data_IF_439016818514
#
_entry.id   IF_439016818514
#
_cell.length_a   1.000
_cell.length_b   1.000
_cell.length_c   1.000
_cell.angle_alpha   90.00
_cell.angle_beta   90.00
_cell.angle_gamma   90.00
#
_symmetry.space_group_name_H-M   'P 1'
#
loop_
_entity.id
_entity.type
_entity.pdbx_description
1 polymer ?
#
# COMPACT_ATOMS: atom_id res chain seq x y z
N UNK A 1 -12.83 -0.72 8.61
CA UNK A 1 -11.46 0.39 8.06
C UNK A 1 -11.65 0.39 6.70
N UNK A 2 -11.45 1.27 6.42
CA UNK A 2 -11.18 1.06 4.63
C UNK A 2 -10.07 0.89 4.15
N UNK A 3 -9.88 -0.44 3.64
CA UNK A 3 -8.17 -0.74 3.03
C UNK A 3 -7.62 -0.10 2.44
N UNK A 4 -8.16 1.02 1.51
CA UNK A 4 -7.12 2.31 1.05
C UNK A 4 -6.57 3.06 2.40
N UNK A 5 -6.62 2.85 3.61
CA UNK A 5 -5.93 3.75 4.29
C UNK A 5 -4.73 3.44 5.10
N UNK A 6 -4.21 1.79 4.88
CA UNK A 6 -3.29 1.04 4.98
C UNK A 6 -2.30 0.53 3.92
N UNK A 7 -3.12 1.18 2.87
CA UNK A 7 -1.70 0.60 1.89
C UNK A 7 -1.31 1.81 1.21
N UNK A 8 0.59 1.38 0.81
CA UNK A 8 1.20 2.13 0.41
C UNK A 8 1.61 2.11 -1.20
N UNK A 9 1.81 2.93 -1.18
CA UNK A 9 2.83 2.87 -3.05
C UNK A 9 4.01 2.76 -2.87
N UNK A 10 5.01 2.15 -3.36
CA UNK A 10 6.32 1.68 -3.31
C UNK A 10 6.13 2.20 -4.52
N UNK A 11 7.48 3.12 -5.12
CA UNK A 11 8.24 2.79 -6.64
C UNK A 11 9.99 3.18 -5.61
N UNK A 12 10.51 3.01 -6.95
CA UNK A 12 11.94 3.33 -7.26
C UNK A 12 12.16 5.08 -7.30
N UNK A 13 13.36 5.38 -7.08
CA UNK A 13 13.44 6.84 -6.72
C UNK A 13 13.44 7.19 -8.19
N UNK A 14 13.99 6.72 -9.35
CA UNK A 14 13.99 7.03 -10.72
C UNK A 14 13.05 7.62 -11.10
N UNK A 15 12.19 7.01 -10.66
CA UNK A 15 10.21 6.82 -11.58
C UNK A 15 9.72 8.02 -10.75
N UNK A 16 9.96 8.49 -9.74
CA UNK A 16 9.74 10.14 -8.93
C UNK A 16 10.22 11.29 -9.49
N UNK A 17 11.76 11.27 -9.59
CA UNK A 17 12.22 12.08 -10.40
C UNK A 17 12.02 11.87 -11.94
N UNK A 18 11.93 11.21 -12.38
CA UNK A 18 10.93 11.23 -13.89
C UNK A 18 9.95 12.23 -14.25
N UNK A 19 10.11 12.44 -15.57
CA UNK A 19 8.95 13.20 -16.05
C UNK A 19 7.43 12.69 -16.44
N UNK A 20 6.45 12.82 -15.05
CA UNK A 20 5.35 12.64 -15.52
C UNK A 20 4.22 13.29 -16.51
N UNK A 21 4.41 13.02 -17.45
CA UNK A 21 3.48 13.30 -18.85
C UNK A 21 2.07 13.00 -18.57
N UNK A 22 1.52 13.09 -17.60
CA UNK A 22 -0.02 12.99 -17.25
C UNK A 22 -1.13 14.02 -16.81
N UNK A 23 -2.04 14.02 -16.62
CA UNK A 23 -3.06 15.11 -16.27
C UNK A 23 -3.21 14.36 -15.12
N UNK A 24 -3.82 14.79 -13.85
CA UNK A 24 -4.37 14.38 -12.24
C UNK A 24 -4.81 13.09 -12.01
N UNK A 25 -5.96 12.98 -12.71
CA UNK A 25 -6.86 11.23 -13.10
C UNK A 25 -5.27 10.29 -13.49
N UNK A 26 -5.21 10.26 -14.33
CA UNK A 26 -4.35 9.56 -14.89
C UNK A 26 -2.99 9.13 -14.16
N UNK A 27 -2.54 9.86 -13.00
CA UNK A 27 -1.27 9.80 -12.52
C UNK A 27 -1.91 9.32 -11.18
N UNK A 28 -3.21 9.94 -10.60
CA UNK A 28 -4.15 8.88 -9.37
C UNK A 28 -4.01 7.78 -9.73
N UNK A 29 -4.91 7.28 -10.66
CA UNK A 29 -5.03 6.03 -11.41
C UNK A 29 -3.77 5.12 -11.42
N UNK A 30 -2.52 5.47 -12.14
CA UNK A 30 -1.69 5.02 -11.94
C UNK A 30 -1.20 5.14 -10.62
N UNK A 31 -1.20 5.91 -9.62
CA UNK A 31 -0.90 5.28 -7.70
C UNK A 31 -1.52 4.59 -7.22
N UNK A 32 -2.99 4.27 -7.71
CA UNK A 32 -4.01 3.32 -7.16
C UNK A 32 -3.61 1.47 -7.43
N UNK A 33 -3.48 1.92 -8.45
CA UNK A 33 -2.78 0.70 -9.54
C UNK A 33 -1.95 -0.27 -8.70
N UNK A 34 -0.36 1.10 -8.67
CA UNK A 34 0.40 0.63 -8.01
C UNK A 34 0.39 0.02 -6.60
N UNK A 35 -0.66 0.84 -5.80
CA UNK A 35 -0.52 0.85 -4.46
C UNK A 35 -0.90 -0.92 -4.44
N UNK A 36 -1.51 -1.60 -5.64
CA UNK A 36 -2.54 -3.04 -5.37
C UNK A 36 -1.12 -4.35 -5.83
N UNK A 37 0.04 -3.68 -6.11
CA UNK A 37 1.17 -4.75 -6.74
C UNK A 37 1.90 -5.39 -5.45
N UNK A 38 1.68 -6.18 -4.60
CA UNK A 38 2.78 -7.07 -3.93
C UNK A 38 4.13 -7.06 -4.64
N UNK A 39 4.94 -6.00 -3.80
CA UNK A 39 6.37 -6.36 -4.05
C UNK A 39 7.38 -7.22 -4.02
N UNK A 40 6.71 -8.48 -2.75
CA UNK A 40 7.62 -9.19 -2.72
C UNK A 40 6.93 -10.87 -3.38
N UNK A 41 5.85 -10.58 -3.94
CA UNK A 41 5.19 -11.89 -4.64
C UNK A 41 4.79 -11.23 -6.04
N UNK A 42 5.57 -11.09 -6.63
CA UNK A 42 5.27 -9.80 -8.13
C UNK A 42 3.89 -10.62 -8.84
N UNK A 43 3.22 -9.74 -9.21
CA UNK A 43 2.12 -10.19 -9.96
C UNK A 43 2.21 -11.25 -11.20
N UNK A 44 1.94 -11.54 -11.10
CA UNK A 44 1.75 -12.70 -12.91
C UNK A 44 1.58 -11.91 -14.11
N UNK A 45 2.11 -11.97 -14.81
CA UNK A 45 1.70 -11.51 -16.21
C UNK A 45 1.59 -10.16 -16.15
N UNK A 46 2.35 -9.20 -15.07
CA UNK A 46 1.99 -7.73 -14.46
C UNK A 46 0.73 -7.52 -14.36
N UNK A 47 0.11 -8.22 -14.28
CA UNK A 47 -1.57 -7.93 -13.93
C UNK A 47 -1.83 -7.96 -12.51
N UNK A 48 -2.77 -6.93 -12.32
CA UNK A 48 -3.21 -6.80 -10.74
C UNK A 48 -5.25 -6.43 -11.23
N UNK A 49 -5.77 -7.01 -10.32
CA UNK A 49 -6.96 -6.42 -10.10
C UNK A 49 -7.28 -5.71 -9.31
N UNK A 50 -8.21 -4.73 -9.28
CA UNK A 50 -8.74 -3.22 -8.41
C UNK A 50 -10.32 -3.85 -8.57
N UNK A 51 -10.82 -3.11 -7.46
CA UNK A 51 -12.49 -3.18 -7.39
C UNK A 51 -13.09 -1.87 -7.93
N UNK A 52 -13.48 -2.08 -8.56
CA UNK A 52 -14.51 -0.40 -9.14
C UNK A 52 -15.25 0.24 -7.82
N UNK A 53 -15.38 -0.77 -7.09
CA UNK A 53 -15.65 -0.37 -5.61
C UNK A 53 -14.70 0.41 -4.97
N UNK A 54 -13.47 0.40 -5.02
CA UNK A 54 -12.12 0.74 -4.67
C UNK A 54 -11.99 2.02 -5.05
N UNK A 55 -12.15 1.43 -6.85
CA UNK A 55 -12.00 2.80 -7.36
C UNK A 55 -13.06 4.03 -7.63
N UNK A 56 -13.94 3.98 -7.30
CA UNK A 56 -15.35 4.96 -6.98
C UNK A 56 -15.01 5.61 -5.52
N UNK A 57 -14.45 4.97 -4.39
CA UNK A 57 -14.44 6.03 -3.57
C UNK A 57 -12.80 6.45 -3.77
N UNK A 58 -11.99 5.94 -4.53
CA UNK A 58 -10.41 6.61 -4.39
C UNK A 58 -10.80 8.23 -4.92
N UNK A 59 -11.96 8.07 -5.74
CA UNK A 59 -12.08 9.11 -6.86
C UNK A 59 -13.39 9.82 -6.37
N UNK A 60 -13.82 9.48 -4.90
CA UNK A 60 -15.27 10.35 -4.82
C UNK A 60 -16.25 10.47 -5.22
N UNK A 61 -16.49 9.71 -6.54
CA UNK A 61 -17.22 9.26 -7.41
C UNK A 61 -19.27 8.88 -7.06
N UNK A 62 -19.80 9.81 -6.65
CA UNK A 62 -21.37 9.35 -6.44
C UNK A 62 -21.88 9.18 -7.47
N UNK A 63 -22.44 8.30 -7.16
CA UNK A 63 -23.96 8.22 -8.24
C UNK A 63 -24.26 7.56 -10.01
N UNK A 64 -25.13 8.10 -10.69
CA UNK A 64 -25.27 8.02 -12.06
C UNK A 64 -24.84 8.07 -13.06
N UNK A 65 -23.27 8.89 -12.90
CA UNK A 65 -22.00 8.77 -13.86
C UNK A 65 -20.70 8.10 -13.86
N UNK A 66 -21.01 7.11 -12.58
CA UNK A 66 -19.42 6.24 -12.45
C UNK A 66 -18.93 5.76 -13.91
N UNK A 67 -19.76 5.02 -15.02
CA UNK A 67 -19.17 3.99 -15.35
C UNK A 67 -19.10 5.21 -16.58
N UNK A 68 -19.65 6.17 -16.61
CA UNK A 68 -18.99 7.17 -18.14
C UNK A 68 -17.81 7.69 -17.83
N UNK A 69 -17.98 8.44 -16.03
CA UNK A 69 -16.55 9.08 -16.15
C UNK A 69 -15.07 7.89 -15.54
N UNK A 70 -15.35 6.64 -15.12
CA UNK A 70 -14.55 5.51 -15.45
C UNK A 70 -13.70 5.36 -16.38
N UNK A 71 -14.62 5.14 -17.36
CA UNK A 71 -14.63 4.93 -19.03
C UNK A 71 -13.45 6.11 -19.43
N UNK A 72 -13.92 7.23 -19.47
CA UNK A 72 -12.87 9.03 -19.65
C UNK A 72 -11.84 8.81 -19.18
N UNK A 73 -11.90 8.14 -18.11
CA UNK A 73 -10.28 8.31 -17.02
C UNK A 73 -9.60 7.22 -17.66
N UNK A 74 -10.09 6.09 -17.91
CA UNK A 74 -8.96 5.15 -18.77
C UNK A 74 -8.61 5.75 -19.91
N UNK A 75 -9.40 6.05 -20.52
CA UNK A 75 -9.56 6.56 -22.20
C UNK A 75 -8.29 7.61 -22.35
N UNK A 76 -8.08 8.70 -21.25
CA UNK A 76 -7.39 9.94 -21.10
C UNK A 76 -5.78 8.66 -20.29
N UNK A 77 -6.19 8.45 -19.51
CA UNK A 77 -4.65 7.53 -18.82
C UNK A 77 -4.16 7.08 -20.16
N UNK A 78 -5.00 5.99 -21.22
CA UNK A 78 -4.21 5.45 -22.15
C UNK A 78 -3.51 6.28 -23.52
N UNK A 79 -4.23 7.48 -23.64
CA UNK A 79 -3.72 8.66 -24.68
C UNK A 79 -2.80 9.17 -24.73
N UNK A 80 -2.79 9.88 -23.24
CA UNK A 80 -1.57 11.11 -22.98
C UNK A 80 -0.51 10.52 -21.59
N UNK A 81 -1.09 9.11 -20.71
CA UNK A 81 -0.50 8.91 -19.72
C UNK A 81 1.05 8.50 -20.38
N UNK A 82 2.64 8.63 -19.99
CA UNK A 82 3.69 7.96 -19.80
C UNK A 82 4.98 8.93 -19.20
N UNK A 83 5.64 7.94 -18.71
CA UNK A 83 6.85 8.60 -17.97
C UNK A 83 8.11 8.78 -18.97
N UNK A 84 9.00 9.50 -18.93
CA UNK A 84 10.24 9.83 -19.28
C UNK A 84 11.28 9.86 -18.42
N UNK A 85 11.90 8.70 -18.55
CA UNK A 85 13.35 8.25 -17.41
C UNK A 85 14.25 9.09 -18.43
N UNK A 86 14.84 9.54 -17.67
CA UNK A 86 16.27 10.13 -18.02
C UNK A 86 17.61 9.49 -17.35
N UNK A 87 18.17 8.45 -17.94
CA UNK A 87 19.63 8.38 -17.61
C UNK A 87 20.87 8.80 -18.24
N UNK A 88 21.48 9.69 -17.44
CA UNK A 88 22.83 9.77 -17.47
C UNK A 88 24.11 9.03 -18.12
N UNK A 89 24.42 9.44 -19.19
CA UNK A 89 25.64 8.01 -19.79
C UNK A 89 26.68 8.84 -20.41
N UNK A 90 28.47 8.22 -20.50
CA UNK A 90 29.11 8.90 -20.61
C UNK A 90 29.28 10.22 -21.28
N UNK A 91 28.48 9.80 -22.73
CA UNK A 91 28.40 10.45 -23.98
C UNK A 91 26.95 10.80 -24.23
N UNK A 92 26.45 11.25 -22.46
CA UNK A 92 25.48 11.99 -22.88
C UNK A 92 24.37 11.53 -22.22
N UNK A 93 22.62 11.24 -22.48
CA UNK A 93 21.58 10.56 -21.72
C UNK A 93 20.84 9.75 -22.93
N UNK A 94 20.14 8.79 -22.23
CA UNK A 94 19.25 8.21 -22.72
C UNK A 94 17.67 8.31 -22.48
N UNK A 95 17.15 8.57 -23.17
CA UNK A 95 15.58 8.85 -22.97
C UNK A 95 14.89 7.72 -22.63
N UNK A 96 13.84 6.96 -22.14
CA UNK A 96 12.81 6.03 -22.27
C UNK A 96 11.67 6.63 -22.08
N UNK A 97 10.57 6.20 -22.87
CA UNK A 97 9.35 6.73 -22.55
C UNK A 97 8.04 5.66 -22.70
N UNK A 98 7.76 5.83 -21.30
CA UNK A 98 6.83 4.09 -21.37
C UNK A 98 5.50 4.52 -21.15
N UNK A 99 4.78 3.86 -21.69
CA UNK A 99 3.20 4.46 -21.18
C UNK A 99 2.88 3.08 -20.31
N UNK A 100 2.62 3.31 -18.89
CA UNK A 100 2.63 2.85 -18.17
C UNK A 100 1.75 1.30 -17.87
N UNK A 101 0.34 2.08 -18.23
CA UNK A 101 -0.73 0.91 -18.68
C UNK A 101 -0.95 0.99 -19.67
N UNK A 102 -0.77 -0.36 -20.39
CA UNK A 102 -1.13 -0.01 -22.02
C UNK A 102 -2.76 -0.85 -21.90
N UNK A 103 -3.12 -1.63 -21.00
CA UNK A 103 -4.31 -2.63 -21.15
C UNK A 103 -5.14 -2.46 -19.87
N UNK A 104 -6.20 -1.95 -19.97
CA UNK A 104 -7.56 -2.07 -19.09
C UNK A 104 -8.93 -2.68 -19.86
N UNK A 105 -8.88 -4.39 -18.27
CA UNK A 105 -10.41 -4.65 -18.96
C UNK A 105 -11.14 -4.71 -17.79
N UNK A 106 -12.52 -3.86 -18.39
CA UNK A 106 -13.55 -4.03 -17.33
C UNK A 106 -14.77 -4.43 -18.23
N UNK A 107 -15.84 -5.10 -17.14
CA UNK A 107 -16.82 -5.31 -18.27
C UNK A 107 -18.25 -4.89 -16.93
N UNK A 108 -19.39 -4.79 -17.48
CA UNK A 108 -20.78 -4.42 -16.66
C UNK A 108 -21.24 -5.33 -15.67
N UNK A 109 -20.90 -6.51 -15.65
CA UNK A 109 -21.65 -7.52 -15.05
C UNK A 109 -21.04 -8.05 -13.27
N UNK A 110 -19.18 -7.75 -13.51
CA UNK A 110 -19.01 -7.55 -12.19
C UNK A 110 -18.13 -6.56 -11.33
N UNK A 111 -17.11 -6.77 -10.12
CA UNK A 111 -16.50 -5.66 -9.78
C UNK A 111 -15.26 -5.67 -10.38
N UNK A 112 -14.65 -6.85 -11.03
CA UNK A 112 -13.15 -6.65 -10.99
C UNK A 112 -13.02 -5.19 -12.30
N UNK A 113 -11.89 -5.08 -12.08
CA UNK A 113 -11.07 -4.08 -13.30
C UNK A 113 -9.62 -4.77 -13.07
N UNK A 114 -9.15 -5.29 -14.43
CA UNK A 114 -7.87 -5.97 -14.88
C UNK A 114 -7.25 -4.54 -15.09
N UNK A 115 -6.15 -4.99 -14.64
CA UNK A 115 -5.02 -3.40 -15.01
C UNK A 115 -3.81 -4.34 -15.14
N UNK A 116 -3.04 -4.25 -16.61
CA UNK A 116 -2.13 -4.78 -16.91
C UNK A 116 -0.55 -3.71 -17.21
N UNK A 117 0.10 -3.66 -16.00
CA UNK A 117 1.63 -2.92 -16.47
C UNK A 117 1.94 -3.28 -17.60
N UNK A 118 3.14 -2.17 -18.37
CA UNK A 118 4.31 -2.46 -19.03
C UNK A 118 5.14 -3.42 -18.38
N UNK A 119 5.79 -4.24 -19.34
CA UNK A 119 6.56 -4.71 -18.58
C UNK A 119 8.12 -3.59 -18.10
N UNK A 120 7.93 -3.10 -18.96
CA UNK A 120 9.05 -1.95 -19.04
C UNK A 120 9.05 -1.24 -17.64
N UNK A 121 8.34 -1.00 -17.09
CA UNK A 121 7.18 0.13 -15.75
C UNK A 121 7.86 -1.19 -14.61
N UNK A 122 7.90 -2.31 -14.85
CA UNK A 122 8.14 -2.78 -13.79
C UNK A 122 9.03 -3.31 -12.84
N UNK A 123 10.40 -2.56 -13.52
CA UNK A 123 11.72 -3.01 -13.19
C UNK A 123 11.66 -1.92 -12.24
N UNK A 124 10.57 -0.91 -11.77
CA UNK A 124 10.69 0.49 -11.01
C UNK A 124 9.70 0.31 -9.78
N UNK A 125 9.04 -0.74 -9.71
CA UNK A 125 7.95 -1.07 -8.86
C UNK A 125 7.79 -2.41 -8.21
N UNK A 126 8.65 -3.30 -8.57
CA UNK A 126 9.21 -4.38 -7.89
C UNK A 126 10.74 -4.99 -7.84
N UNK A 127 11.15 -6.14 -6.90
CA UNK A 127 12.55 -6.06 -6.81
C UNK A 127 13.17 -4.33 -6.36
N UNK A 128 12.71 -3.83 -5.33
CA UNK A 128 13.42 -2.88 -5.17
C UNK A 128 13.83 -2.98 -3.41
N UNK A 129 15.20 -3.33 -3.58
CA UNK A 129 16.68 -3.23 -2.86
C UNK A 129 17.19 -2.50 -2.53
N UNK A 130 17.18 -1.40 -3.43
CA UNK A 130 17.48 -0.51 -3.15
C UNK A 130 16.88 1.03 -3.45
N UNK A 131 17.41 2.59 -3.01
CA UNK A 131 16.94 3.74 -4.02
C UNK A 131 15.38 3.43 -3.94
N UNK A 132 14.30 2.97 -3.58
CA UNK A 132 12.90 3.04 -2.92
C UNK A 132 12.47 3.72 -2.17
N UNK A 133 10.90 4.60 -2.75
CA UNK A 133 10.45 5.09 -1.93
C UNK A 133 8.91 4.48 -1.38
N UNK A 134 8.77 5.06 -0.14
CA UNK A 134 6.59 4.68 0.27
C UNK A 134 6.25 5.92 0.94
N UNK A 135 5.04 5.63 0.34
CA UNK A 135 4.14 6.65 1.17
C UNK A 135 2.61 5.99 1.16
N UNK A 136 1.62 6.85 1.91
CA UNK A 136 0.47 6.20 2.22
C UNK A 136 -0.61 6.55 0.73
N UNK A 137 -1.54 5.56 -0.12
CA UNK A 137 -1.98 6.03 -0.74
C UNK A 137 -3.30 6.82 -0.50
N UNK A 138 -3.22 6.95 0.73
CA UNK A 138 -4.79 7.96 1.11
C UNK A 138 -4.72 9.39 1.64
N UNK A 139 -3.28 9.67 1.65
CA UNK A 139 -2.60 11.15 1.59
C UNK A 139 -2.49 11.59 -0.22
N UNK A 140 -2.41 10.66 -0.64
CA UNK A 140 -2.38 10.81 -2.05
C UNK A 140 -3.73 11.36 -2.81
N UNK A 141 -4.51 10.56 -2.57
CA UNK A 141 -6.22 10.95 -2.52
C UNK A 141 -6.98 12.01 -2.36
N UNK A 142 -6.54 12.37 -1.41
CA UNK A 142 -6.55 14.15 -1.00
C UNK A 142 -5.89 15.07 -1.80
N UNK A 143 -5.05 15.27 -2.41
CA UNK A 143 -4.33 15.94 -3.40
C UNK A 143 -5.07 16.31 -4.68
N UNK A 144 -5.41 17.55 -5.26
CA UNK A 144 -6.22 17.89 -6.31
C UNK A 144 -5.37 18.53 -7.32
N UNK A 145 -4.13 18.61 -7.52
CA UNK A 145 -3.23 18.99 -8.54
C UNK A 145 -2.34 18.03 -9.00
N UNK A 146 -1.75 17.96 -10.00
CA UNK A 146 -0.45 17.34 -10.49
C UNK A 146 0.39 17.59 -9.99
N UNK A 147 0.27 18.74 -10.04
CA UNK A 147 1.96 19.40 -8.84
C UNK A 147 1.73 19.14 -7.97
N UNK A 148 0.94 19.10 -6.84
CA UNK A 148 0.74 18.56 -5.45
C UNK A 148 1.14 17.14 -5.18
N UNK A 149 0.63 16.03 -6.40
CA UNK A 149 1.03 15.02 -6.53
C UNK A 149 2.14 14.67 -6.67
N UNK A 150 3.05 15.27 -7.80
CA UNK A 150 4.77 15.08 -8.17
C UNK A 150 5.53 15.41 -7.12
N UNK A 151 4.98 16.95 -6.03
CA UNK A 151 5.87 17.10 -5.63
C UNK A 151 5.87 16.35 -4.15
N UNK A 152 4.61 15.92 -3.39
CA UNK A 152 4.45 15.31 -2.60
C UNK A 152 4.85 13.85 -2.55
N UNK A 153 5.99 13.22 -3.72
CA UNK A 153 6.20 11.92 -4.07
C UNK A 153 7.37 12.47 -4.05
N UNK A 154 8.52 13.98 -4.73
CA UNK A 154 9.59 13.97 -4.55
C UNK A 154 9.99 14.36 -3.22
N UNK A 155 8.98 14.85 -2.35
CA UNK A 155 9.20 15.04 -1.10
C UNK A 155 8.89 14.09 -0.28
N UNK A 156 8.49 13.10 -0.36
CA UNK A 156 8.12 11.59 0.35
C UNK A 156 9.99 10.68 0.02
N UNK A 157 10.54 10.71 -1.16
CA UNK A 157 11.76 10.36 -1.60
C UNK A 157 12.55 11.04 -0.48
N UNK A 158 12.74 12.12 -0.46
CA UNK A 158 13.81 12.87 0.08
C UNK A 158 13.34 12.27 2.01
N UNK A 159 12.56 12.80 2.61
CA UNK A 159 12.20 12.38 3.88
C UNK A 159 12.36 10.91 3.98
N UNK A 160 11.80 9.59 3.21
CA UNK A 160 12.34 8.40 2.99
C UNK A 160 13.75 7.87 3.50
N UNK A 161 14.42 8.73 3.00
CA UNK A 161 15.95 8.53 2.64
C UNK A 161 16.17 9.15 4.21
N UNK A 162 15.72 10.51 4.65
CA UNK A 162 16.22 11.04 6.11
C UNK A 162 16.01 9.93 7.53
N UNK A 163 14.46 9.80 7.40
CA UNK A 163 14.30 8.70 8.26
C UNK A 163 15.32 7.24 8.19
N UNK A 164 15.72 6.57 6.89
CA UNK A 164 16.73 5.40 6.63
C UNK A 164 17.78 5.86 7.40
N UNK A 165 18.64 7.25 6.81
CA UNK A 165 19.77 6.72 7.14
C UNK A 165 20.06 7.92 8.50
N UNK A 166 18.82 8.86 9.35
CA UNK A 166 18.57 8.85 10.54
C UNK A 166 18.65 7.29 11.68
N UNK A 167 18.11 6.09 10.97
CA UNK A 167 18.32 5.16 12.08
C UNK A 167 19.29 4.61 11.97
N UNK A 168 19.64 4.10 10.78
CA UNK A 168 20.77 3.00 10.48
C UNK A 168 22.04 3.57 10.08
N UNK A 169 22.46 4.64 10.12
CA UNK A 169 23.73 5.79 10.48
C UNK A 169 24.23 5.13 8.53
N UNK A 170 25.76 5.62 8.79
CA UNK A 170 26.49 5.48 7.90
C UNK A 170 26.90 6.73 6.97
N UNK A 171 26.26 7.84 7.32
CA UNK A 171 26.29 9.10 6.38
C UNK A 171 26.39 10.15 7.80
N UNK A 172 27.25 11.15 7.54
CA UNK A 172 27.54 12.20 8.28
C UNK A 172 26.05 12.89 8.73
N UNK A 173 25.95 13.37 9.76
CA UNK A 173 24.60 14.23 10.13
C UNK A 173 24.31 14.96 9.27
N UNK A 174 25.24 16.00 8.81
CA UNK A 174 24.91 17.27 7.58
C UNK A 174 24.38 16.22 6.31
N UNK A 175 24.92 15.50 5.76
CA UNK A 175 24.26 14.45 4.74
C UNK A 175 22.75 14.15 4.95
N UNK A 176 22.88 13.58 6.55
CA UNK A 176 21.66 13.21 6.52
C UNK A 176 20.05 14.39 6.76
N UNK A 177 20.42 15.77 7.24
CA UNK A 177 19.65 16.76 7.24
C UNK A 177 19.17 17.33 5.94
N UNK A 178 20.39 17.15 5.17
CA UNK A 178 20.27 17.34 3.50
C UNK A 178 18.81 16.96 2.97
N UNK A 179 18.81 15.57 3.24
CA UNK A 179 17.14 14.89 3.14
C UNK A 179 16.16 15.46 3.72
N UNK A 180 16.28 16.02 4.51
CA UNK A 180 14.85 16.77 5.62
C UNK A 180 15.00 17.95 4.82
N UNK A 181 16.15 18.73 4.20
CA UNK A 181 16.04 19.71 3.50
C UNK A 181 16.61 19.81 2.23
N UNK A 182 15.91 19.09 1.16
CA UNK A 182 16.42 18.66 0.20
C UNK A 182 16.09 20.05 -1.17
N UNK A 183 17.69 20.42 -1.66
CA UNK A 183 17.76 21.68 -2.46
C UNK A 183 17.27 21.08 -3.90
N UNK A 184 16.70 21.94 -4.81
CA UNK A 184 16.76 21.56 -6.08
C UNK A 184 16.28 22.58 -6.89
N UNK A 185 17.53 23.27 -8.15
CA UNK A 185 17.17 23.93 -8.97
C UNK A 185 15.57 23.69 -9.73
N UNK A 186 15.72 25.40 -9.97
CA UNK A 186 14.48 25.43 -10.63
C UNK A 186 13.88 25.14 -12.07
N UNK A 187 15.62 25.10 -12.58
CA UNK A 187 15.22 24.06 -14.01
C UNK A 187 14.76 22.68 -13.94
N UNK A 188 15.37 21.75 -13.00
CA UNK A 188 14.68 20.57 -12.62
C UNK A 188 13.85 20.10 -12.08
N UNK A 189 13.40 21.66 -10.78
CA UNK A 189 11.46 21.44 -10.60
C UNK A 189 11.09 21.82 -12.04
N UNK A 190 10.72 22.67 -12.99
CA UNK A 190 10.24 22.82 -13.89
C UNK A 190 10.06 21.40 -14.49
N UNK A 191 11.51 20.67 -14.92
CA UNK A 191 11.57 19.42 -15.57
C UNK A 191 10.25 18.24 -15.37
N UNK A 192 10.72 18.27 -13.84
CA UNK A 192 9.81 16.82 -12.77
C UNK A 192 8.30 17.89 -13.09
N UNK A 193 8.28 18.70 -13.21
CA UNK A 193 6.65 19.33 -12.83
C UNK A 193 5.95 19.48 -13.99
N UNK A 194 7.11 19.79 -15.04
CA UNK A 194 6.47 19.54 -16.47
C UNK A 194 6.04 20.57 -17.16
N UNK A 195 6.37 21.32 -16.61
CA UNK A 195 6.55 23.19 -16.94
C UNK A 195 7.80 23.79 -17.37
N UNK A 196 8.11 23.24 -17.95
CA UNK A 196 8.95 23.79 -19.19
C UNK A 196 8.82 25.00 -19.19
N UNK A 197 7.59 24.88 -20.47
CA UNK A 197 7.39 25.43 -21.52
C UNK A 197 6.01 26.35 -20.90
N UNK A 198 5.73 26.32 -19.38
CA UNK A 198 4.53 26.71 -18.95
C UNK A 198 5.05 27.94 -17.94
N UNK A 199 4.05 28.68 -17.24
CA UNK A 199 4.81 29.86 -16.46
C UNK A 199 5.76 30.16 -16.19
N UNK A 200 6.53 30.92 -17.44
CA UNK A 200 7.74 31.64 -17.68
C UNK A 200 8.48 32.11 -16.45
N UNK A 201 7.26 33.16 -16.17
CA UNK A 201 7.46 33.84 -14.85
C UNK A 201 7.85 33.27 -13.84
N UNK A 202 8.69 33.48 -12.98
CA UNK A 202 8.78 32.86 -11.74
C UNK A 202 7.72 33.06 -10.70
N UNK A 203 7.38 34.24 -10.69
CA UNK A 203 6.40 34.58 -9.82
C UNK A 203 4.75 33.23 -9.80
N UNK A 204 4.54 33.44 -11.43
CA UNK A 204 3.46 32.47 -11.65
C UNK A 204 3.58 31.11 -11.58
N UNK A 205 5.18 30.56 -11.67
CA UNK A 205 5.37 29.45 -11.15
C UNK A 205 5.60 28.88 -9.65
N UNK A 206 6.12 30.10 -9.12
CA UNK A 206 5.76 30.27 -7.25
C UNK A 206 4.27 30.05 -7.51
N UNK A 207 3.50 30.92 -7.60
CA UNK A 207 2.16 31.25 -7.58
C UNK A 207 1.33 29.52 -7.78
N UNK A 208 1.45 29.41 -9.32
CA UNK A 208 0.27 27.89 -9.53
C UNK A 208 1.42 26.75 -9.18
N UNK A 209 2.04 26.32 -9.05
CA UNK A 209 3.54 24.77 -8.69
C UNK A 209 3.10 24.95 -7.29
N UNK A 210 3.73 25.79 -6.91
CA UNK A 210 4.64 26.06 -5.52
C UNK A 210 3.89 25.90 -4.26
N UNK A 211 3.12 27.65 -4.33
CA UNK A 211 2.39 27.58 -3.04
C UNK A 211 0.96 26.81 -2.92
N UNK A 212 0.15 26.95 -4.17
CA UNK A 212 -0.89 25.84 -4.31
C UNK A 212 -0.71 24.44 -3.52
N UNK A 213 0.58 23.66 -4.47
CA UNK A 213 0.99 22.36 -4.52
C UNK A 213 1.07 22.39 -2.53
N UNK A 214 2.40 23.49 -1.67
CA UNK A 214 2.07 23.07 -0.81
C UNK A 214 1.59 23.34 0.40
N UNK A 215 0.06 23.96 -0.13
CA UNK A 215 -0.76 24.58 1.04
C UNK A 215 -1.89 23.21 0.78
N UNK A 216 -1.93 22.20 -0.36
CA UNK A 216 -2.61 21.07 -0.08
C UNK A 216 -1.90 20.20 0.06
N UNK A 217 -0.46 19.55 0.38
CA UNK A 217 0.22 19.09 1.05
C UNK A 217 0.01 19.68 2.48
N UNK A 218 0.15 20.26 2.86
CA UNK A 218 0.37 20.72 4.34
C UNK A 218 -1.12 20.54 4.81
N UNK A 219 -2.01 20.64 4.11
CA UNK A 219 -3.31 20.28 4.53
C UNK A 219 -4.05 19.18 4.57
N UNK A 220 -3.51 18.01 3.94
CA UNK A 220 -3.68 16.78 3.82
C UNK A 220 -3.13 15.88 3.67
N UNK A 221 -1.67 15.77 4.13
CA UNK A 221 -0.82 15.09 4.04
C UNK A 221 -0.18 14.92 5.97
N UNK A 222 0.63 14.02 6.21
CA UNK A 222 1.57 13.94 7.21
C UNK A 222 2.60 14.87 7.33
N UNK A 223 2.86 15.42 5.95
CA UNK A 223 4.15 17.24 6.46
C UNK A 223 3.63 18.21 6.39
N UNK A 224 4.47 18.94 6.91
CA UNK A 224 4.39 19.85 7.20
C UNK A 224 5.74 20.56 6.41
N UNK A 225 5.28 21.14 5.44
CA UNK A 225 6.53 21.74 4.09
C UNK A 225 6.64 23.38 4.18
N UNK A 226 7.66 24.11 4.12
CA UNK A 226 8.39 25.66 4.00
C UNK A 226 9.19 25.06 3.01
N UNK A 227 9.47 26.54 2.32
CA UNK A 227 11.06 26.66 1.15
C UNK A 227 10.85 28.10 1.22
N UNK A 228 12.84 28.02 1.08
CA UNK A 228 13.27 29.02 0.90
C UNK A 228 14.05 29.31 -1.00
N UNK A 229 13.73 30.41 -0.90
CA UNK A 229 14.46 30.99 -2.74
C UNK A 229 16.18 31.10 -2.40
N UNK A 230 16.73 30.16 -3.37
CA UNK A 230 18.35 30.73 -3.04
C UNK A 230 18.43 31.40 -4.57
N UNK A 231 19.15 33.22 -4.13
CA UNK A 231 19.55 33.38 -5.77
C UNK A 231 20.57 33.34 -5.94
N UNK A 232 21.19 33.58 -7.60
CA UNK A 232 22.21 33.37 -7.93
C UNK A 232 22.06 34.43 -8.86
N UNK A 233 22.62 35.48 -8.34
CA UNK A 233 22.95 37.29 -8.65
C UNK A 233 21.46 37.51 -8.43
N UNK A 234 20.79 38.07 -10.31
CA UNK A 234 19.95 38.36 -9.64
C UNK A 234 18.00 38.05 -9.73
N UNK A 235 18.71 36.10 -10.27
CA UNK A 235 17.71 35.26 -10.59
C UNK A 235 17.51 34.33 -9.10
N UNK A 236 16.34 33.74 -9.67
CA UNK A 236 16.45 32.55 -7.90
C UNK A 236 16.65 31.53 -9.12
N UNK A 237 17.60 30.81 -8.49
CA UNK A 237 18.50 29.44 -8.76
C UNK A 237 17.72 27.88 -8.36
N UNK A 238 17.72 28.05 -6.98
CA UNK A 238 17.22 26.71 -6.56
C UNK A 238 16.03 27.41 -5.29
N UNK A 239 15.31 26.15 -5.21
CA UNK A 239 14.24 25.96 -3.94
C UNK A 239 14.89 25.03 -2.73
N UNK A 240 15.22 25.18 -2.12
CA UNK A 240 15.32 24.83 -0.49
C UNK A 240 14.47 24.29 0.19
N UNK A 241 13.77 23.18 0.32
CA UNK A 241 12.44 22.91 0.86
C UNK A 241 12.92 22.13 2.84
N UNK A 242 11.62 22.81 3.84
CA UNK A 242 11.89 22.67 5.05
C UNK A 242 10.70 21.15 4.76
N UNK A 243 11.14 20.42 5.13
CA UNK A 243 10.13 18.89 5.84
C UNK A 243 10.41 18.65 6.98
N UNK A 244 9.24 19.01 7.79
CA UNK A 244 8.66 18.34 8.97
C UNK A 244 7.53 16.87 8.67
N UNK A 245 7.25 15.94 9.45
CA UNK A 245 6.73 14.83 9.60
C UNK A 245 5.36 15.51 10.84
N UNK A 246 4.05 15.83 10.58
CA UNK A 246 3.11 16.20 11.81
C UNK A 246 3.05 15.11 12.85
N UNK A 247 3.19 15.30 13.82
CA UNK A 247 2.67 13.52 15.11
C UNK A 247 1.31 13.63 14.43
N UNK A 248 1.11 12.30 14.15
CA UNK A 248 -0.35 11.70 14.22
C UNK A 248 -0.78 10.93 15.39
N UNK A 249 -1.64 11.21 15.92
CA UNK A 249 -1.96 10.35 17.20
C UNK A 249 -1.84 8.52 17.56
N UNK A 250 -1.49 8.05 15.90
CA UNK A 250 -1.39 6.79 15.82
C UNK A 250 -0.05 6.42 15.67
N UNK A 251 0.95 7.69 15.46
CA UNK A 251 2.18 7.53 15.10
C UNK A 251 3.02 6.98 16.07
N UNK A 252 3.31 6.09 16.49
CA UNK A 252 4.55 5.30 17.64
C UNK A 252 6.22 5.41 17.11
N UNK A 253 6.53 5.65 16.24
CA UNK A 253 8.02 6.05 15.27
C UNK A 253 8.78 6.89 16.76
N UNK A 254 8.05 7.52 17.75
CA UNK A 254 8.89 8.21 19.16
C UNK A 254 9.33 6.79 20.05
N UNK A 255 8.89 5.59 19.68
CA UNK A 255 8.77 4.29 20.75
C UNK A 255 10.00 3.08 19.80
N UNK A 256 10.51 3.59 18.80
CA UNK A 256 11.42 3.06 17.71
C UNK A 256 12.88 3.03 18.67
N UNK A 257 13.31 3.87 19.36
CA UNK A 257 14.26 3.85 20.29
C UNK A 257 14.19 3.54 21.77
N UNK A 258 12.52 3.05 21.78
CA UNK A 258 12.49 2.96 23.31
C UNK A 258 12.93 1.33 23.22
N UNK A 259 13.81 0.52 23.81
CA UNK A 259 14.71 -0.94 24.26
C UNK A 259 13.08 -1.33 24.78
N UNK A 260 12.04 -0.94 25.60
CA UNK A 260 11.44 -1.72 26.26
C UNK A 260 9.93 -2.31 25.17
N UNK A 261 9.80 -1.02 24.15
CA UNK A 261 9.18 -1.21 23.05
C UNK A 261 9.92 -2.43 21.88
N UNK A 262 10.98 -2.32 21.76
CA UNK A 262 11.68 -3.16 21.05
C UNK A 262 11.51 -4.20 21.53
N UNK A 263 11.58 -4.67 22.72
CA UNK A 263 11.75 -6.02 23.70
C UNK A 263 10.22 -6.70 23.32
N UNK A 264 9.59 -6.08 23.75
CA UNK A 264 7.79 -6.26 23.33
C UNK A 264 7.48 -6.73 21.95
N UNK A 265 8.14 -5.79 20.62
CA UNK A 265 7.50 -6.18 19.74
C UNK A 265 8.73 -7.49 18.93
N UNK A 266 9.98 -7.56 19.74
CA UNK A 266 10.45 -9.06 19.42
C UNK A 266 9.63 -10.31 20.22
N UNK A 267 8.90 -9.92 21.57
CA UNK A 267 8.75 -10.96 22.86
C UNK A 267 6.93 -11.45 21.63
N UNK A 268 6.67 -10.47 21.41
CA UNK A 268 5.35 -10.61 20.37
C UNK A 268 5.94 -11.52 19.00
N UNK A 269 6.79 -10.89 17.85
CA UNK A 269 7.34 -12.08 17.08
C UNK A 269 7.28 -13.21 17.47
N UNK A 270 8.09 -13.42 18.76
CA UNK A 270 8.58 -15.04 19.26
C UNK A 270 7.15 -15.81 19.27
N UNK A 271 6.48 -14.52 19.87
CA UNK A 271 4.32 -15.65 20.57
C UNK A 271 3.91 -16.13 19.29
N UNK A 272 4.08 -15.06 18.12
CA UNK A 272 3.13 -15.52 17.15
C UNK A 272 4.23 -16.46 16.57
N UNK A 273 5.51 -16.38 16.13
CA UNK A 273 6.06 -17.65 15.58
C UNK A 273 6.15 -19.14 16.50
N UNK A 274 6.16 -19.09 18.02
CA UNK A 274 5.40 -20.46 18.55
C UNK A 274 4.21 -20.55 18.32
N UNK A 275 3.08 -20.08 18.41
CA UNK A 275 1.81 -20.36 17.93
C UNK A 275 1.66 -20.56 16.69
N UNK A 276 2.59 -20.18 15.63
CA UNK A 276 2.68 -20.34 14.22
C UNK A 276 2.85 -22.10 14.00
N UNK A 277 4.69 -21.94 14.52
CA UNK A 277 4.65 -23.69 14.72
C UNK A 277 3.47 -24.73 15.56
N UNK A 278 2.85 -23.98 16.85
CA UNK A 278 2.01 -25.06 17.61
C UNK A 278 0.81 -25.58 16.66
N UNK A 279 0.39 -24.09 15.48
CA UNK A 279 -0.70 -24.22 14.71
C UNK A 279 -0.53 -25.46 13.55
N UNK A 280 0.87 -25.47 13.21
CA UNK A 280 1.38 -26.46 12.16
C UNK A 280 1.39 -27.99 12.66
N UNK A 281 1.64 -27.81 14.22
CA UNK A 281 2.01 -29.11 14.70
C UNK A 281 0.53 -29.77 15.53
N UNK A 282 -0.41 -29.02 15.40
CA UNK A 282 -1.42 -29.23 15.75
C UNK A 282 -2.34 -30.10 14.75
N UNK A 283 -3.37 -31.55 15.49
CA UNK A 283 -3.85 -32.52 14.97
C UNK A 283 -5.40 -32.01 14.62
N UNK A 284 -5.77 -30.75 14.81
CA UNK A 284 -7.13 -29.66 14.20
C UNK A 284 -6.83 -29.02 12.94
N UNK A 285 -4.60 -28.92 12.20
CA UNK A 285 -5.05 -28.41 10.83
C UNK A 285 -4.59 -29.20 10.08
N UNK A 286 -4.66 -30.56 10.65
CA UNK A 286 -4.72 -31.84 10.05
C UNK A 286 -5.78 -32.26 9.53
N UNK A 287 -6.68 -31.94 10.77
CA UNK A 287 -8.33 -32.64 10.04
C UNK A 287 -9.51 -31.61 9.91
N UNK A 288 -8.94 -30.18 9.42
CA UNK A 288 -9.10 -28.76 8.80
C UNK A 288 -8.97 -29.34 7.18
N UNK A 289 -7.77 -29.93 7.20
CA UNK A 289 -6.93 -30.26 5.65
C UNK A 289 -7.46 -31.37 5.29
N UNK A 290 -8.09 -32.08 5.80
CA UNK A 290 -9.13 -33.44 5.48
C UNK A 290 -10.31 -33.32 5.18
N UNK A 291 -11.09 -32.09 6.02
CA UNK A 291 -12.17 -31.90 5.51
C UNK A 291 -12.72 -30.79 4.47
N UNK A 292 -11.52 -30.25 3.60
CA UNK A 292 -11.11 -29.25 2.75
C UNK A 292 -11.57 -28.10 3.43
N UNK A 293 -11.55 -27.52 4.46
CA UNK A 293 -11.90 -26.46 5.39
C UNK A 293 -10.79 -25.31 5.23
N UNK A 294 -9.48 -26.07 5.20
CA UNK A 294 -8.42 -25.17 4.50
C UNK A 294 -7.09 -25.67 3.62
N UNK A 295 -6.88 -24.74 2.60
CA UNK A 295 -5.73 -24.89 1.55
C UNK A 295 -4.65 -24.92 2.09
N UNK A 296 -3.56 -25.33 0.96
CA UNK A 296 -2.11 -24.74 1.37
C UNK A 296 -2.13 -23.54 1.75
N UNK A 297 -2.71 -22.67 0.35
CA UNK A 297 -2.59 -21.12 0.75
C UNK A 297 -2.72 -20.68 2.56
N UNK A 298 -4.22 -21.24 2.93
CA UNK A 298 -4.22 -20.81 4.25
C UNK A 298 -3.14 -21.34 4.83
N UNK A 299 -2.52 -22.28 4.81
CA UNK A 299 -1.47 -23.35 6.10
C UNK A 299 0.32 -22.27 5.57
N UNK A 300 0.02 -21.67 4.98
CA UNK A 300 1.18 -20.93 4.34
C UNK A 300 0.78 -19.55 4.60
N UNK A 301 -0.65 -19.03 5.41
CA UNK A 301 -0.81 -17.62 6.06
C UNK A 301 -0.68 -17.71 7.15
N UNK A 302 0.64 -17.13 7.79
CA UNK A 302 0.91 -16.97 9.23
C UNK A 302 -0.38 -16.04 10.18
N UNK A 303 -1.14 -15.24 9.64
CA UNK A 303 -1.95 -14.68 9.97
C UNK A 303 -3.36 -15.74 10.42
N UNK A 304 -3.91 -16.33 9.06
CA UNK A 304 -4.58 -17.20 9.63
C UNK A 304 -4.16 -18.62 10.31
N UNK A 305 -2.83 -19.26 10.41
CA UNK A 305 -2.37 -20.06 11.36
C UNK A 305 -2.85 -19.56 12.70
N UNK A 306 -1.72 -18.44 12.81
CA UNK A 306 -1.72 -17.85 14.22
C UNK A 306 -3.46 -17.70 14.91
N UNK A 307 -4.32 -17.35 13.88
CA UNK A 307 -5.81 -16.83 14.25
C UNK A 307 -6.40 -18.02 14.43
N UNK A 308 -5.95 -19.35 14.03
CA UNK A 308 -6.65 -20.75 14.36
C UNK A 308 -6.16 -20.94 15.59
N UNK A 309 -4.98 -21.20 15.63
CA UNK A 309 -4.02 -21.64 17.15
C UNK A 309 -4.81 -21.12 18.32
N UNK A 310 -4.87 -19.41 17.99
CA UNK A 310 -5.22 -18.48 19.15
C UNK A 310 -7.04 -18.41 19.62
N UNK A 311 -7.68 -18.74 18.57
CA UNK A 311 -9.10 -18.44 18.64
C UNK A 311 -9.63 -19.67 18.35
N UNK A 312 -9.92 -20.75 17.99
CA UNK A 312 -10.46 -21.72 17.43
C UNK A 312 -10.29 -23.16 18.26
N UNK A 313 -8.55 -23.71 17.92
CA UNK A 313 -8.37 -24.26 18.71
C UNK A 313 -8.53 -24.83 19.73
N UNK A 314 -8.69 -24.10 20.97
CA UNK A 314 -8.69 -24.26 22.05
C UNK A 314 -10.52 -24.43 22.25
N UNK A 315 -10.98 -24.06 21.54
CA UNK A 315 -13.02 -24.39 21.87
C UNK A 315 -12.86 -25.82 21.01
N UNK A 316 -12.26 -26.63 19.84
CA UNK A 316 -12.07 -28.10 19.76
C UNK A 316 -11.46 -28.61 20.82
N UNK A 317 -10.86 -27.86 21.58
CA UNK A 317 -10.41 -29.06 22.64
C UNK A 317 -11.22 -29.33 23.63
N UNK A 318 -12.22 -27.80 24.25
CA UNK A 318 -13.27 -27.70 24.60
C UNK A 318 -14.41 -28.89 24.36
N UNK A 319 -14.73 -28.86 22.92
CA UNK A 319 -15.27 -29.93 22.13
C UNK A 319 -14.92 -31.28 22.55
N UNK A 320 -13.56 -32.02 22.24
CA UNK A 320 -12.54 -32.61 22.56
C UNK A 320 -13.24 -33.38 23.73
N UNK A 321 -13.00 -32.58 25.12
CA UNK A 321 -12.79 -33.28 26.03
C UNK A 321 -14.67 -33.75 26.34
N UNK A 322 -15.88 -32.77 26.02
CA UNK A 322 -17.04 -32.81 25.90
C UNK A 322 -17.48 -34.13 25.45
N UNK A 323 -16.84 -34.92 23.87
CA UNK A 323 -17.60 -35.33 22.78
C UNK A 323 -16.36 -36.50 21.93
N UNK A 324 -15.13 -36.31 22.94
CA UNK A 324 -14.01 -36.80 21.87
C UNK A 324 -13.29 -36.50 21.11
N UNK A 325 -12.45 -37.42 19.99
CA UNK A 325 -12.14 -36.76 18.87
C UNK A 325 -13.15 -36.89 17.80
N UNK A 326 -14.06 -37.74 17.68
CA UNK A 326 -15.01 -38.25 16.97
C UNK A 326 -15.96 -37.13 16.66
N UNK A 327 -16.54 -36.19 17.78
CA UNK A 327 -17.11 -35.38 18.02
C UNK A 327 -16.49 -33.98 17.34
N UNK A 328 -15.58 -33.94 17.20
CA UNK A 328 -14.89 -32.95 16.59
C UNK A 328 -15.09 -32.76 15.10
N UNK A 329 -14.74 -34.39 14.52
CA UNK A 329 -14.62 -34.48 13.45
C UNK A 329 -16.20 -34.74 12.78
N UNK A 330 -17.01 -34.97 13.19
CA UNK A 330 -18.65 -34.79 13.07
C UNK A 330 -18.59 -33.15 13.08
N UNK A 331 -18.63 -32.52 14.08
CA UNK A 331 -18.64 -31.12 13.78
C UNK A 331 -17.91 -30.30 12.41
N UNK A 332 -16.96 -30.70 12.00
CA UNK A 332 -16.04 -30.28 10.67
C UNK A 332 -16.61 -30.80 9.77
N UNK A 333 -17.05 -31.93 9.69
CA UNK A 333 -17.71 -32.35 8.50
C UNK A 333 -18.86 -32.06 8.20
N UNK A 334 -19.68 -31.58 9.47
CA UNK A 334 -20.73 -30.72 9.26
C UNK A 334 -20.73 -29.17 8.88
N UNK A 335 -19.53 -28.88 9.60
CA UNK A 335 -19.17 -27.21 8.59
C UNK A 335 -18.90 -27.43 7.32
N UNK A 336 -17.63 -28.03 6.74
CA UNK A 336 -17.50 -28.30 5.51
C UNK A 336 -18.77 -28.46 4.63
N UNK A 337 -19.65 -29.55 5.01
CA UNK A 337 -21.06 -29.61 4.38
C UNK A 337 -21.82 -28.55 4.15
N UNK A 338 -21.87 -27.73 5.10
CA UNK A 338 -22.36 -26.01 5.05
C UNK A 338 -21.88 -25.05 4.44
N UNK A 339 -20.35 -25.10 3.87
CA UNK A 339 -20.00 -24.36 3.58
C UNK A 339 -19.98 -23.87 2.32
N UNK A 340 -20.28 -22.81 1.68
CA UNK A 340 -21.03 -22.40 0.00
C UNK A 340 -19.27 -22.42 -0.43
N UNK A 341 -19.32 -22.58 -1.71
CA UNK A 341 -17.93 -22.27 -2.52
C UNK A 341 -17.52 -21.59 -2.35
N UNK A 342 -17.91 -19.81 -2.90
CA UNK A 342 -17.60 -18.70 -2.53
C UNK A 342 -17.64 -17.81 -1.49
N UNK A 343 -17.08 -18.42 -0.67
CA UNK A 343 -17.06 -17.76 0.69
C UNK A 343 -15.52 -17.40 1.04
N UNK A 344 -14.97 -16.26 0.60
CA UNK A 344 -13.71 -16.00 0.76
C UNK A 344 -13.91 -14.82 2.47
N UNK A 345 -14.19 -15.57 3.29
CA UNK A 345 -14.37 -15.34 4.80
C UNK A 345 -12.97 -15.92 5.37
N UNK A 346 -12.55 -14.94 5.84
CA UNK A 346 -11.61 -15.45 7.00
C UNK A 346 -11.67 -17.06 7.53
N UNK A 347 -11.15 -17.77 7.56
CA UNK A 347 -11.28 -19.09 7.88
C UNK A 347 -11.38 -19.98 9.43
N UNK A 348 -10.51 -18.46 10.07
CA UNK A 348 -10.47 -18.66 11.83
C UNK A 348 -11.91 -17.88 12.23
N UNK A 349 -11.94 -16.76 11.76
CA UNK A 349 -13.61 -16.00 12.10
C UNK A 349 -14.85 -17.03 11.63
N UNK A 350 -14.47 -17.92 10.54
CA UNK A 350 -15.98 -19.16 10.51
C UNK A 350 -16.31 -19.85 11.30
N UNK A 351 -15.03 -20.70 11.46
CA UNK A 351 -14.77 -21.65 12.56
C UNK A 351 -14.94 -21.54 13.58
N UNK A 352 -14.43 -20.50 14.39
CA UNK A 352 -14.80 -19.63 15.05
C UNK A 352 -15.95 -19.65 15.63
N UNK A 353 -17.01 -18.84 14.88
CA UNK A 353 -18.30 -18.68 14.73
C UNK A 353 -19.40 -20.23 15.16
N UNK A 354 -19.04 -21.01 14.36
CA UNK A 354 -19.46 -22.48 14.12
C UNK A 354 -19.30 -22.95 15.06
N UNK A 355 -18.29 -22.99 16.01
CA UNK A 355 -17.66 -24.23 17.08
C UNK A 355 -18.46 -22.93 18.14
N UNK A 356 -18.48 -21.96 18.40
CA UNK A 356 -19.23 -20.97 19.20
C UNK A 356 -20.97 -21.42 19.60
N UNK A 357 -21.55 -21.47 18.21
CA UNK A 357 -22.76 -21.60 18.17
C UNK A 357 -23.17 -23.41 18.36
N UNK A 358 -22.06 -23.88 18.14
CA UNK A 358 -22.06 -25.15 18.34
C UNK A 358 -21.97 -25.99 20.04
N UNK A 359 -21.20 -25.35 20.62
CA UNK A 359 -20.92 -26.06 22.32
C UNK A 359 -22.12 -25.87 23.22
N UNK A 360 -22.83 -24.61 23.05
CA UNK A 360 -23.61 -24.62 24.07
C UNK A 360 -25.32 -25.66 23.97
N UNK A 361 -25.08 -25.94 22.44
CA UNK A 361 -26.09 -26.85 21.77
C UNK A 361 -25.77 -28.21 22.91
N UNK A 362 -24.25 -28.44 22.62
CA UNK A 362 -23.60 -29.97 23.43
C UNK A 362 -23.75 -29.65 24.41
N UNK A 363 -23.87 -28.90 25.38
CA UNK A 363 -23.23 -28.68 26.81
C UNK A 363 -24.44 -28.87 27.59
N UNK A 364 -25.69 -28.38 26.63
CA UNK A 364 -27.29 -28.29 26.73
C UNK A 364 -27.85 -30.03 26.99
N UNK A 365 -27.69 -31.02 26.58
CA UNK A 365 -27.39 -32.05 25.76
C UNK A 365 -27.19 -32.91 26.71
N UNK A 366 -26.02 -32.52 27.64
CA UNK A 366 -24.78 -33.44 28.47
C UNK A 366 -26.27 -32.89 29.87
N UNK A 367 -26.26 -32.04 29.60
CA UNK A 367 -27.29 -31.64 30.91
C UNK A 367 -28.90 -32.00 31.15
N UNK A 368 -29.20 -32.70 30.33
CA UNK A 368 -30.76 -33.21 30.27
C UNK A 368 -30.85 -34.78 30.13
N UNK A 369 -29.14 -35.53 30.43
CA UNK A 369 -29.07 -37.06 29.74
C UNK A 369 -28.48 -36.80 31.26
N UNK A 370 -27.77 -36.39 32.45
CA UNK A 370 -27.56 -36.07 34.05
C UNK A 370 -29.11 -36.32 34.70
#
# INVERSE_FOLDING_TARGET
MNDLEKRKVVEHNSLITSIAKMQKTALKMFELAVSCIDTENPPKDNIIYLSKKELFAFFDVSSASKHTRFKEAIELMQKQAFFQIKEVKDKGYEMTSIVPIPTVKWNSYNDDVMIQFNQFIMPYLIDLKAEFTQYKISELKELNSKYSIILYRWLSMNYNQYEHYNVKGGRRAEQVENYRKPSISVKELREITDTVNEYKEIYDFEKRVLKKSLAEINAHTSFNVNYEKIKKGRSIDSIVFHIEKKRMADDNSYKLGDKDYQDDKKQKSRNEADLLKQAMESKYTRLLSENFLIGMNDIMDTATMVGLQKNVYPLYDELKELRGLNGVKDHLSYVSSKREEYSKHNIAKYLKKAIEQYLPTVKRQDLENE
#
